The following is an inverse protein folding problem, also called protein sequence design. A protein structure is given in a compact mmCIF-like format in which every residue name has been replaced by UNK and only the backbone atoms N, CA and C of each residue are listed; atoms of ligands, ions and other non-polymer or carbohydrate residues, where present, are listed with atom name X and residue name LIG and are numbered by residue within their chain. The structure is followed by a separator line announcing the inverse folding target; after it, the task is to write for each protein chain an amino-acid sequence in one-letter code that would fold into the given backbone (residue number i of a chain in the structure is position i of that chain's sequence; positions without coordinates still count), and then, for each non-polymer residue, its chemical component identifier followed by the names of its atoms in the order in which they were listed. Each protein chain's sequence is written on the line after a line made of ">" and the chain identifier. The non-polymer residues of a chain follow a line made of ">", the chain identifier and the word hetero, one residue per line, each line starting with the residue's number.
data_IF_408123345778
#
_entry.id   IF_408123345778
#
_cell.length_a   1.000
_cell.length_b   1.000
_cell.length_c   1.000
_cell.angle_alpha   90.00
_cell.angle_beta   90.00
_cell.angle_gamma   90.00
#
_symmetry.space_group_name_H-M   'P 1'
#
loop_
_entity.id
_entity.type
_entity.pdbx_description
1 polymer ?
#
# COMPACT_ATOMS: atom_id res chain seq x y z
N UNK A 1 18.76 -2.29 23.68
CA UNK A 1 18.14 -1.61 22.18
C UNK A 1 16.90 -2.27 21.95
N UNK A 2 16.15 -3.00 22.61
CA UNK A 2 14.49 -3.40 22.24
C UNK A 2 13.80 -1.82 22.76
N UNK A 3 14.10 -1.34 24.39
CA UNK A 3 13.47 -0.19 24.45
C UNK A 3 13.66 1.06 23.50
N UNK A 4 14.53 1.06 23.07
CA UNK A 4 14.99 2.27 22.06
C UNK A 4 14.13 1.87 20.39
N UNK A 5 14.11 0.94 20.26
CA UNK A 5 13.22 0.56 19.04
C UNK A 5 11.73 0.49 19.20
N UNK A 6 10.79 0.25 20.33
CA UNK A 6 9.36 0.66 20.71
C UNK A 6 9.25 2.09 20.29
N UNK A 7 10.17 2.87 21.46
CA UNK A 7 10.28 4.22 21.42
C UNK A 7 10.32 4.69 19.70
N UNK A 8 11.19 4.39 18.93
CA UNK A 8 11.42 4.70 17.36
C UNK A 8 10.04 4.52 16.93
N UNK A 9 9.14 3.32 17.25
CA UNK A 9 7.93 2.85 16.33
C UNK A 9 7.01 3.69 16.87
N UNK A 10 7.10 4.38 18.43
CA UNK A 10 5.84 5.18 18.82
C UNK A 10 6.17 6.16 18.16
N UNK A 11 7.33 6.86 18.14
CA UNK A 11 7.28 8.05 17.50
C UNK A 11 6.60 8.49 15.84
N UNK A 12 7.34 7.02 15.07
CA UNK A 12 6.84 7.40 13.42
C UNK A 12 5.53 7.11 13.26
N UNK A 13 4.49 6.14 14.35
CA UNK A 13 3.50 5.94 13.88
C UNK A 13 2.30 6.84 14.57
N UNK A 14 3.07 7.83 15.68
CA UNK A 14 2.63 8.56 16.12
C UNK A 14 2.22 9.83 15.28
N UNK A 15 3.94 10.61 14.50
CA UNK A 15 3.64 11.56 13.62
C UNK A 15 3.07 10.87 11.93
N UNK A 16 2.78 9.88 11.86
CA UNK A 16 2.13 9.03 10.89
C UNK A 16 0.75 9.59 11.06
N UNK A 17 -0.08 9.51 12.22
CA UNK A 17 -1.44 9.18 12.31
C UNK A 17 -1.66 10.66 12.81
N UNK A 18 -0.60 11.75 12.75
CA UNK A 18 -1.20 13.13 12.98
C UNK A 18 -1.19 13.84 11.57
N UNK A 19 0.18 13.87 10.79
CA UNK A 19 -0.53 13.44 9.29
C UNK A 19 -1.82 13.25 8.30
N UNK A 20 -1.90 12.31 8.72
CA UNK A 20 -3.71 11.64 8.49
C UNK A 20 -4.83 12.24 8.74
N UNK A 21 -4.67 12.71 9.82
CA UNK A 21 -5.52 13.27 10.91
C UNK A 21 -5.40 14.84 10.03
N UNK A 22 -4.43 15.55 9.74
CA UNK A 22 -4.52 16.57 9.26
C UNK A 22 -4.77 16.39 8.06
N UNK A 23 -4.37 15.79 7.08
CA UNK A 23 -5.20 15.26 5.74
C UNK A 23 -6.31 15.46 5.65
N UNK A 24 -6.91 14.39 6.79
CA UNK A 24 -8.32 14.52 6.38
C UNK A 24 -9.28 15.26 7.11
N UNK A 25 -9.02 16.34 8.17
CA UNK A 25 -9.20 17.47 8.21
C UNK A 25 -9.50 18.67 7.13
N UNK A 26 -8.33 18.42 6.85
CA UNK A 26 -8.50 19.81 5.39
C UNK A 26 -8.99 18.78 4.10
N UNK A 27 -9.33 18.04 4.08
CA UNK A 27 -10.35 17.71 2.67
C UNK A 27 -11.98 18.05 3.14
N UNK A 28 -11.95 17.42 4.86
CA UNK A 28 -13.59 17.19 5.09
C UNK A 28 -14.12 19.45 4.98
N UNK A 29 -13.03 20.00 5.77
CA UNK A 29 -13.02 21.43 5.31
C UNK A 29 -13.05 22.46 3.95
N UNK A 30 -12.34 21.55 3.02
CA UNK A 30 -12.72 22.43 1.74
C UNK A 30 -13.59 21.38 0.64
N UNK A 31 -13.68 20.37 0.84
CA UNK A 31 -15.20 19.24 0.14
C UNK A 31 -16.22 19.90 0.82
N UNK A 32 -16.93 19.92 2.35
CA UNK A 32 -17.62 19.75 3.21
C UNK A 32 -17.78 18.17 3.21
N UNK A 33 -18.63 17.76 4.31
CA UNK A 33 -19.21 16.14 4.72
C UNK A 33 -19.57 15.87 3.45
N UNK A 34 -20.31 16.37 2.84
CA UNK A 34 -21.72 15.40 1.78
C UNK A 34 -20.68 15.46 0.37
N UNK A 35 -19.71 16.36 -0.15
CA UNK A 35 -19.55 16.39 -0.76
C UNK A 35 -18.33 15.51 -0.98
N UNK A 36 -17.39 15.49 -0.23
CA UNK A 36 -16.09 14.60 0.16
C UNK A 36 -16.56 13.10 -0.63
N UNK A 37 -17.91 12.69 -0.35
CA UNK A 37 -18.56 11.36 -0.67
C UNK A 37 -18.29 11.16 -2.35
N UNK A 38 -18.22 12.17 -2.96
CA UNK A 38 -18.04 12.16 -4.75
C UNK A 38 -16.83 12.34 -4.70
N UNK A 39 -16.03 12.09 -3.99
CA UNK A 39 -14.60 12.83 -4.64
C UNK A 39 -13.69 11.41 -4.41
N UNK A 40 -13.34 10.44 -5.24
CA UNK A 40 -12.28 9.76 -5.29
C UNK A 40 -11.09 9.78 -4.53
N UNK A 41 -10.36 10.81 -4.68
CA UNK A 41 -9.11 11.00 -4.58
C UNK A 41 -9.15 12.55 -3.70
N UNK A 42 -9.70 12.76 -2.41
CA UNK A 42 -9.84 14.04 -1.96
C UNK A 42 -8.59 15.09 -1.78
N UNK A 43 -7.27 14.37 -1.34
CA UNK A 43 -6.09 14.86 -0.91
C UNK A 43 -5.74 15.14 -2.40
N UNK A 44 -5.72 14.24 -3.79
CA UNK A 44 -5.09 14.82 -4.93
C UNK A 44 -5.93 16.35 -5.41
N UNK A 45 -7.24 15.97 -5.24
CA UNK A 45 -8.02 17.24 -5.50
C UNK A 45 -7.70 18.49 -5.15
N UNK A 46 -7.25 18.51 -3.80
CA UNK A 46 -6.91 19.37 -2.45
C UNK A 46 -5.80 20.50 -3.58
N UNK A 47 -4.89 19.80 -4.17
CA UNK A 47 -3.48 20.33 -4.91
C UNK A 47 -4.76 20.69 -6.26
N UNK A 48 -5.69 20.94 -7.18
CA UNK A 48 -6.22 21.63 -8.24
C UNK A 48 -6.78 22.99 -7.73
N UNK A 49 -7.00 23.11 -5.87
CA UNK A 49 -7.54 24.47 -5.47
C UNK A 49 -6.38 25.61 -5.13
N UNK A 50 -5.12 25.02 -5.58
CA UNK A 50 -3.75 26.28 -5.02
C UNK A 50 -3.57 26.11 -6.76
N UNK A 51 -3.62 27.89 -6.94
CA UNK A 51 -2.75 28.13 -8.34
C UNK A 51 -2.18 29.24 -7.72
N UNK A 52 -1.24 29.30 -8.27
CA UNK A 52 0.09 30.77 -8.55
C UNK A 52 -0.67 31.47 -9.85
N UNK A 53 0.09 32.25 -9.93
CA UNK A 53 0.21 33.46 -10.69
C UNK A 53 1.41 33.30 -11.89
N UNK A 54 2.00 32.17 -11.54
CA UNK A 54 2.99 31.75 -12.68
C UNK A 54 2.74 29.97 -13.00
N UNK A 55 1.64 29.62 -12.43
CA UNK A 55 1.50 28.44 -12.31
C UNK A 55 0.12 27.79 -11.95
N UNK A 56 -0.61 27.68 -13.05
CA UNK A 56 -2.36 27.28 -13.18
C UNK A 56 -2.46 25.75 -12.88
N UNK A 57 -1.71 25.23 -12.70
CA UNK A 57 -1.91 23.25 -12.84
C UNK A 57 -0.51 22.48 -12.08
N UNK A 58 -0.59 23.12 -10.43
CA UNK A 58 0.47 22.14 -9.72
C UNK A 58 0.13 20.78 -9.66
N UNK A 59 -0.87 20.00 -9.70
CA UNK A 59 -1.39 18.92 -10.13
C UNK A 59 -0.46 18.12 -10.44
N UNK A 60 -0.26 18.80 -11.95
CA UNK A 60 0.73 17.72 -12.80
C UNK A 60 2.13 18.01 -12.27
N UNK A 61 2.93 19.11 -11.67
CA UNK A 61 3.72 18.54 -11.18
C UNK A 61 4.25 17.94 -10.35
N UNK A 62 3.07 17.66 -8.86
CA UNK A 62 3.04 16.88 -8.20
C UNK A 62 2.87 15.48 -8.46
N UNK A 63 2.24 15.05 -9.67
CA UNK A 63 1.94 14.11 -10.22
C UNK A 63 3.22 13.29 -11.37
N UNK A 64 3.92 14.16 -11.23
CA UNK A 64 5.37 13.90 -12.16
C UNK A 64 6.62 13.66 -10.94
N UNK A 65 6.02 14.30 -9.82
CA UNK A 65 7.39 14.22 -8.85
C UNK A 65 6.80 12.80 -8.05
N UNK A 66 5.23 12.28 -8.09
CA UNK A 66 4.30 11.54 -7.74
C UNK A 66 4.80 9.73 -8.58
N UNK A 67 5.37 10.02 -10.01
CA UNK A 67 5.53 8.98 -10.60
C UNK A 67 7.18 8.11 -10.00
N UNK A 68 8.17 9.28 -9.77
CA UNK A 68 8.87 8.85 -8.87
C UNK A 68 9.15 8.22 -7.83
N UNK A 69 8.07 8.57 -6.82
CA UNK A 69 8.12 7.82 -5.39
C UNK A 69 7.38 6.83 -5.63
N UNK A 70 6.52 6.19 -6.91
CA UNK A 70 6.15 5.07 -6.95
C UNK A 70 7.10 4.25 -7.80
N UNK A 71 8.24 4.80 -8.00
CA UNK A 71 9.33 3.70 -8.69
C UNK A 71 10.08 2.95 -7.93
N UNK A 72 10.03 3.84 -6.74
CA UNK A 72 10.86 3.09 -5.33
C UNK A 72 10.25 2.29 -4.61
N UNK A 73 8.64 2.29 -4.92
CA UNK A 73 7.81 1.43 -4.19
C UNK A 73 7.61 -0.09 -5.18
N UNK A 74 7.58 0.07 -6.60
CA UNK A 74 7.28 -0.97 -7.53
C UNK A 74 8.48 -2.05 -7.69
N UNK A 75 9.56 -1.43 -8.21
CA UNK A 75 10.68 -1.78 -8.08
C UNK A 75 11.26 -2.66 -6.77
N UNK A 76 10.99 -2.32 -5.96
CA UNK A 76 11.19 -3.71 -5.13
C UNK A 76 10.17 -4.46 -4.98
N UNK A 77 9.22 -4.16 -5.14
CA UNK A 77 8.00 -5.45 -5.01
C UNK A 77 8.31 -6.36 -6.01
N UNK A 78 8.60 -5.92 -7.62
CA UNK A 78 8.96 -6.74 -8.64
C UNK A 78 10.44 -7.51 -7.94
N UNK A 79 11.22 -7.02 -7.72
CA UNK A 79 12.91 -7.92 -7.28
C UNK A 79 12.36 -8.68 -6.25
N UNK A 80 11.85 -8.69 -5.34
CA UNK A 80 11.09 -9.52 -3.94
C UNK A 80 10.27 -10.00 -4.50
N UNK A 81 9.28 -9.65 -5.69
CA UNK A 81 8.41 -11.11 -5.98
C UNK A 81 9.05 -12.34 -7.28
N UNK A 82 10.14 -11.83 -7.85
CA UNK A 82 10.82 -12.28 -8.82
C UNK A 82 11.48 -13.29 -7.66
N UNK A 83 12.65 -12.69 -7.04
CA UNK A 83 13.48 -13.27 -5.99
C UNK A 83 12.41 -14.72 -5.32
N UNK A 84 11.48 -14.25 -4.87
CA UNK A 84 10.79 -15.40 -3.91
C UNK A 84 10.63 -16.47 -4.84
N UNK A 85 9.79 -16.16 -6.23
CA UNK A 85 9.28 -17.05 -7.13
C UNK A 85 10.72 -18.25 -7.24
N UNK A 86 11.91 -17.63 -7.55
CA UNK A 86 13.23 -17.95 -7.47
C UNK A 86 13.38 -19.27 -6.58
N UNK A 87 13.79 -18.66 -5.65
CA UNK A 87 13.55 -19.42 -4.20
C UNK A 87 12.84 -20.50 -4.15
N UNK A 88 11.54 -19.97 -4.16
CA UNK A 88 10.51 -21.37 -4.39
C UNK A 88 10.93 -22.72 -5.77
N UNK A 89 11.12 -21.94 -6.67
CA UNK A 89 11.29 -22.74 -8.05
C UNK A 89 12.52 -22.95 -8.50
N UNK A 90 13.21 -23.72 -7.62
CA UNK A 90 15.02 -24.59 -7.99
C UNK A 90 14.78 -24.77 -9.14
N UNK A 91 14.33 -25.39 -9.99
CA UNK A 91 14.73 -25.35 -10.98
C UNK A 91 14.77 -24.71 -12.54
N UNK A 92 13.54 -23.24 -12.39
CA UNK A 92 13.55 -22.41 -13.41
C UNK A 92 14.66 -21.51 -13.34
N UNK A 93 15.73 -21.54 -14.96
CA UNK A 93 16.48 -19.99 -14.23
C UNK A 93 15.38 -18.90 -14.13
N UNK A 94 16.49 -18.25 -13.43
CA UNK A 94 15.89 -16.90 -12.98
C UNK A 94 15.83 -15.71 -14.40
N UNK A 95 16.16 -15.96 -15.30
CA UNK A 95 15.89 -15.21 -16.67
C UNK A 95 14.94 -15.41 -16.94
N UNK A 96 14.12 -17.02 -17.18
CA UNK A 96 12.75 -17.35 -17.67
C UNK A 96 11.70 -16.91 -16.55
N UNK A 97 11.70 -16.96 -15.33
CA UNK A 97 10.88 -15.96 -14.15
C UNK A 97 11.09 -14.88 -14.72
N UNK A 98 11.44 -13.95 -14.44
CA UNK A 98 11.80 -12.34 -14.81
C UNK A 98 11.08 -12.31 -16.42
N UNK A 99 11.12 -12.74 -17.41
CA UNK A 99 10.76 -12.48 -18.51
C UNK A 99 9.11 -12.60 -18.39
N UNK A 100 9.07 -14.06 -17.92
CA UNK A 100 7.68 -14.50 -17.59
C UNK A 100 6.45 -13.35 -17.16
N UNK A 101 7.40 -13.02 -16.04
CA UNK A 101 6.57 -12.07 -15.10
C UNK A 101 6.45 -10.57 -15.69
N UNK A 102 7.07 -10.26 -16.38
CA UNK A 102 6.98 -9.01 -17.50
C UNK A 102 5.79 -9.41 -18.34
N UNK A 103 6.30 -10.57 -19.30
CA UNK A 103 4.91 -10.55 -19.79
C UNK A 103 3.87 -10.69 -19.61
N UNK A 104 3.51 -11.36 -17.92
CA UNK A 104 2.14 -11.72 -17.17
C UNK A 104 1.69 -9.92 -16.98
N UNK A 105 3.23 -9.40 -16.40
CA UNK A 105 2.53 -8.14 -15.96
C UNK A 105 1.86 -7.47 -17.09
N UNK A 106 2.79 -7.18 -18.56
CA UNK A 106 2.16 -6.46 -19.79
C UNK A 106 0.85 -6.89 -20.32
N UNK A 107 0.25 -8.79 -19.90
CA UNK A 107 -0.55 -8.83 -20.28
C UNK A 107 -1.96 -8.31 -19.72
N UNK A 108 -1.67 -7.90 -18.52
CA UNK A 108 -2.22 -7.79 -17.14
C UNK A 108 -2.94 -6.20 -17.91
N UNK A 109 -2.11 -5.60 -17.93
CA UNK A 109 -1.96 -3.83 -18.13
C UNK A 109 -2.83 -3.98 -19.81
N UNK A 110 -2.46 -5.24 -20.60
CA UNK A 110 -3.48 -5.10 -22.14
C UNK A 110 -4.74 -5.03 -21.90
N UNK A 111 -4.75 -6.07 -21.55
CA UNK A 111 -5.93 -6.40 -21.00
C UNK A 111 -7.37 -5.94 -19.86
N UNK A 112 -6.33 -4.96 -19.08
CA UNK A 112 -6.82 -4.53 -17.73
C UNK A 112 -7.02 -3.13 -17.87
N UNK A 113 -8.75 -2.75 -18.34
CA UNK A 113 -8.94 -1.40 -18.33
C UNK A 113 -9.89 -0.61 -17.64
N UNK A 114 -10.17 -0.95 -16.07
CA UNK A 114 -11.01 -0.51 -15.13
C UNK A 114 -11.49 0.41 -15.22
N UNK A 115 -12.78 0.65 -15.63
CA UNK A 115 -13.86 1.78 -15.32
C UNK A 115 -13.34 1.68 -13.66
N UNK A 116 -13.95 3.28 -13.10
CA UNK A 116 -13.92 4.33 -11.86
C UNK A 116 -14.83 3.15 -10.90
N UNK A 117 -16.03 2.32 -11.46
CA UNK A 117 -16.11 1.37 -9.93
C UNK A 117 -15.66 -0.04 -10.10
N UNK A 118 -15.13 -0.13 -10.90
CA UNK A 118 -14.13 -1.55 -11.19
C UNK A 118 -12.71 -0.96 -9.79
N UNK A 119 -12.53 0.33 -9.89
CA UNK A 119 -11.35 0.50 -9.28
C UNK A 119 -11.78 0.92 -8.02
N UNK A 120 -12.92 1.54 -7.84
CA UNK A 120 -13.40 1.46 -5.99
C UNK A 120 -13.60 -0.19 -5.35
N UNK A 121 -14.03 -1.03 -6.60
CA UNK A 121 -14.09 -2.25 -5.73
C UNK A 121 -12.59 -2.96 -5.66
N UNK A 122 -11.77 -3.27 -6.07
CA UNK A 122 -10.50 -3.26 -6.39
C UNK A 122 -10.34 -2.57 -4.85
N UNK A 123 -10.29 -1.46 -4.56
CA UNK A 123 -9.59 -0.51 -3.19
C UNK A 123 -10.77 -1.21 -2.64
N UNK A 124 -11.85 -1.18 -2.29
CA UNK A 124 -12.82 -1.84 -1.17
C UNK A 124 -11.88 -3.55 -0.57
N UNK A 125 -11.79 -4.29 -2.19
CA UNK A 125 -10.99 -5.54 -1.82
C UNK A 125 -9.52 -5.89 -0.99
N UNK A 126 -9.09 -5.03 -1.58
CA UNK A 126 -7.65 -4.46 -1.18
C UNK A 126 -7.61 -4.25 0.36
N UNK A 127 -8.53 -3.13 1.10
CA UNK A 127 -8.96 -2.99 2.00
C UNK A 127 -8.97 -3.69 2.87
N UNK A 128 -9.54 -5.25 2.40
CA UNK A 128 -10.65 -6.31 2.87
C UNK A 128 -9.23 -7.09 2.94
N UNK A 129 -8.56 -7.00 2.05
CA UNK A 129 -7.36 -7.95 2.67
C UNK A 129 -6.10 -7.53 3.54
N UNK A 130 -6.05 -6.44 3.49
CA UNK A 130 -5.10 -5.25 4.31
C UNK A 130 -5.60 -5.74 6.08
N UNK A 131 -6.83 -5.44 5.94
CA UNK A 131 -7.37 -6.11 7.20
C UNK A 131 -7.20 -7.46 8.00
N UNK A 132 -7.08 -8.17 6.89
CA UNK A 132 -6.97 -9.72 7.09
C UNK A 132 -5.16 -10.12 7.31
N UNK A 133 -4.94 -9.55 6.58
CA UNK A 133 -3.43 -9.48 6.84
C UNK A 133 -2.96 -9.12 7.44
N UNK A 134 -3.03 -7.66 7.61
CA UNK A 134 -2.43 -6.83 9.21
C UNK A 134 -2.68 -7.48 10.85
N UNK A 135 -4.10 -7.69 10.59
CA UNK A 135 -5.00 -7.85 12.13
C UNK A 135 -4.85 -9.36 11.91
N UNK A 136 -5.97 -10.07 10.99
CA UNK A 136 -6.17 -10.98 11.67
C UNK A 136 -5.16 -11.83 11.55
N UNK A 137 -4.24 -12.09 10.49
CA UNK A 137 -2.80 -12.93 10.72
C UNK A 137 -2.06 -12.85 11.54
N UNK A 138 -1.76 -11.61 12.28
CA UNK A 138 -0.64 -11.77 13.47
C UNK A 138 -1.53 -12.36 15.02
N UNK A 139 -2.51 -12.14 14.84
CA UNK A 139 -4.03 -12.60 15.68
C UNK A 139 -3.64 -14.31 15.58
N UNK A 140 -3.71 -14.79 14.96
CA UNK A 140 -4.09 -16.10 14.06
C UNK A 140 -2.32 -16.82 14.59
N UNK A 141 -1.48 -16.44 14.33
CA UNK A 141 -0.18 -16.71 14.64
C UNK A 141 0.12 -16.47 15.80
N UNK A 142 -0.26 -15.64 17.02
CA UNK A 142 -0.36 -15.67 18.13
C UNK A 142 -0.65 -16.56 18.91
N UNK A 143 -1.64 -16.99 18.51
CA UNK A 143 -2.87 -18.36 19.47
C UNK A 143 -1.93 -19.38 19.13
N UNK A 144 -1.56 -19.33 17.67
CA UNK A 144 -0.50 -20.79 17.23
C UNK A 144 -0.05 -20.92 18.17
N UNK A 145 0.94 -20.02 18.10
CA UNK A 145 2.27 -20.01 19.17
C UNK A 145 2.22 -20.51 20.62
N UNK A 146 0.88 -19.77 21.11
CA UNK A 146 0.64 -19.80 22.36
C UNK A 146 0.23 -21.58 22.18
N UNK A 147 -0.35 -22.49 21.64
CA UNK A 147 -1.20 -23.75 21.58
C UNK A 147 0.01 -24.46 21.51
N UNK A 148 1.18 -24.42 20.51
CA UNK A 148 1.80 -25.06 20.08
C UNK A 148 2.44 -25.46 21.53
N UNK A 149 3.09 -23.52 22.14
CA UNK A 149 3.93 -24.04 23.18
C UNK A 149 3.53 -24.95 24.53
N UNK A 150 1.82 -24.80 24.98
CA UNK A 150 1.42 -25.28 25.31
C UNK A 150 1.27 -27.05 25.52
N UNK A 151 0.86 -27.24 24.05
CA UNK A 151 0.61 -28.34 23.90
C UNK A 151 2.39 -29.42 23.80
N UNK A 152 3.22 -28.71 23.58
CA UNK A 152 5.18 -29.29 23.47
C UNK A 152 5.39 -28.97 24.86
N UNK A 153 4.49 -28.75 25.86
CA UNK A 153 5.36 -28.30 27.24
C UNK A 153 4.65 -29.52 27.95
N UNK A 154 3.23 -30.13 27.44
CA UNK A 154 2.70 -31.42 27.48
C UNK A 154 3.40 -33.03 27.18
N UNK A 155 4.21 -32.44 26.64
CA UNK A 155 4.78 -34.02 25.68
C UNK A 155 6.14 -33.85 26.80
N UNK A 156 6.94 -33.08 27.74
CA UNK A 156 7.95 -32.96 28.16
C UNK A 156 7.71 -33.36 29.43
#
# INVERSE_FOLDING_TARGET
>A
KKHKAIKGILIANTGTMFFYLYATILTYIYFSPEGIKEVVWPVFHLLKGISFSFLERLEIIYIAYYLIVFSTTIYPYLFFASYSVTSICRRSSRYWIIVSSAILLSGVFMFFNPNVNSIVFIYSFMDTLNIIFFMVFPVFLFVYSILFNWATRRKQ
#
